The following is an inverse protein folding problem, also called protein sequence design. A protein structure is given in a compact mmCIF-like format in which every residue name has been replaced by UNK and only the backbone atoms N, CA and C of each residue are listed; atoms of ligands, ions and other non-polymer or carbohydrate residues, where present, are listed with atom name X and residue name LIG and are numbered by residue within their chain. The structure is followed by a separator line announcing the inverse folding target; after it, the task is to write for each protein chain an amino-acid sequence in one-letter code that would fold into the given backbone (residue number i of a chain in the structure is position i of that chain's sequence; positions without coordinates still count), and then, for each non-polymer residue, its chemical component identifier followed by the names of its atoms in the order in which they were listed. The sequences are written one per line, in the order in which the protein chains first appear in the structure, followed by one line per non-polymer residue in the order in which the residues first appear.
data_IF_934894657337
#
_entry.id   IF_934894657337
#
_cell.length_a   1.000
_cell.length_b   1.000
_cell.length_c   1.000
_cell.angle_alpha   90.00
_cell.angle_beta   90.00
_cell.angle_gamma   90.00
#
_symmetry.space_group_name_H-M   'P 1'
#
loop_
_entity.id
_entity.type
_entity.pdbx_description
1 polymer ?
#
# COMPACT_ATOMS: atom_id res chain seq x y z
N UNK A 1 17.15 -8.24 -3.81
CA UNK A 1 16.51 -7.74 -4.45
C UNK A 1 14.73 -8.13 -4.43
N UNK A 2 14.08 -7.20 -3.56
CA UNK A 2 12.65 -7.56 -4.07
C UNK A 2 11.77 -7.66 -5.46
N UNK A 3 11.31 -8.85 -5.91
CA UNK A 3 10.70 -8.87 -6.92
C UNK A 3 9.21 -8.61 -6.91
N UNK A 4 8.47 -8.72 -8.05
CA UNK A 4 7.05 -8.68 -8.02
C UNK A 4 5.99 -9.61 -7.23
N UNK A 5 6.82 -10.33 -6.21
CA UNK A 5 6.24 -11.20 -4.93
C UNK A 5 5.62 -10.26 -4.02
N UNK A 6 4.25 -10.80 -3.83
CA UNK A 6 3.46 -10.36 -2.40
C UNK A 6 4.08 -10.57 -1.08
N UNK A 7 5.02 -9.40 -0.33
CA UNK A 7 5.78 -10.21 0.81
C UNK A 7 4.83 -9.52 2.12
N UNK A 8 4.36 -10.08 2.94
CA UNK A 8 3.26 -9.64 4.33
C UNK A 8 4.76 -8.97 5.08
N UNK A 9 4.35 -8.05 5.88
CA UNK A 9 4.96 -7.04 6.72
C UNK A 9 3.95 -7.02 7.93
N UNK A 10 4.72 -6.64 9.33
CA UNK A 10 3.86 -6.47 10.31
C UNK A 10 4.98 -5.27 11.45
N UNK A 11 4.29 -4.04 11.64
CA UNK A 11 5.05 -3.46 12.97
C UNK A 11 4.32 -3.23 13.94
N UNK A 12 4.86 -3.08 14.67
CA UNK A 12 3.91 -2.91 16.47
C UNK A 12 3.68 -1.51 15.99
N UNK A 13 2.65 -1.08 16.86
CA UNK A 13 2.51 0.26 17.08
C UNK A 13 1.95 0.56 18.59
N UNK A 14 2.80 1.62 18.85
CA UNK A 14 2.40 1.86 20.64
C UNK A 14 2.31 3.52 20.50
N UNK A 15 1.07 3.83 20.98
CA UNK A 15 0.83 5.67 21.00
C UNK A 15 0.31 5.81 22.38
N UNK A 16 -0.28 6.84 23.22
CA UNK A 16 -0.34 6.99 24.33
C UNK A 16 -1.74 8.35 24.38
N UNK A 17 -1.34 9.06 23.28
CA UNK A 17 -2.12 10.10 22.44
C UNK A 17 -2.70 9.41 20.93
N UNK A 18 -3.98 9.55 20.55
CA UNK A 18 -4.21 9.88 19.24
C UNK A 18 -3.55 10.16 18.17
N UNK A 19 -3.06 9.32 17.40
CA UNK A 19 -2.28 9.07 15.76
C UNK A 19 -2.86 9.01 14.91
N UNK A 20 -2.35 9.04 13.90
CA UNK A 20 -2.32 8.65 12.92
C UNK A 20 -1.15 7.87 11.89
N UNK A 21 -1.28 6.58 11.15
CA UNK A 21 -0.39 6.15 10.26
C UNK A 21 -0.16 6.74 9.34
N UNK A 22 0.88 6.76 8.80
CA UNK A 22 1.45 6.83 7.54
C UNK A 22 1.97 5.89 6.53
N UNK A 23 1.81 5.81 5.08
CA UNK A 23 2.46 5.18 4.63
C UNK A 23 3.51 5.84 3.31
N UNK A 24 4.64 6.13 3.64
CA UNK A 24 5.45 7.26 3.11
C UNK A 24 6.39 6.00 1.90
N UNK A 25 6.57 6.56 1.10
CA UNK A 25 7.37 6.46 0.00
C UNK A 25 8.24 7.38 -0.91
N UNK A 26 9.21 7.13 -0.74
CA UNK A 26 10.48 7.93 -1.02
C UNK A 26 11.52 7.95 -1.73
N UNK A 27 11.66 8.47 -2.91
CA UNK A 27 12.68 7.55 -4.06
C UNK A 27 14.11 8.10 -3.92
N UNK A 28 14.97 7.60 -3.81
CA UNK A 28 16.36 7.72 -3.11
C UNK A 28 17.17 7.35 -4.21
N UNK A 29 16.97 7.28 -5.52
CA UNK A 29 18.08 7.06 -7.13
C UNK A 29 16.73 7.13 -8.20
N UNK A 30 16.82 7.54 -9.35
CA UNK A 30 16.40 7.90 -10.61
C UNK A 30 16.22 6.26 -11.05
N UNK A 31 16.49 5.26 -10.37
CA UNK A 31 16.18 3.63 -10.92
C UNK A 31 15.07 3.92 -10.97
N UNK A 32 14.06 3.06 -12.10
CA UNK A 32 12.40 2.82 -12.33
C UNK A 32 12.24 1.54 -11.45
N UNK A 33 11.64 1.69 -10.20
CA UNK A 33 11.23 0.83 -9.38
C UNK A 33 9.96 1.41 -8.95
N UNK A 34 9.33 0.43 -8.40
CA UNK A 34 7.91 0.78 -8.24
C UNK A 34 7.67 0.19 -6.57
N UNK A 35 6.95 0.83 -6.09
CA UNK A 35 6.19 -0.07 -4.70
C UNK A 35 4.99 -0.07 -4.54
N UNK A 36 4.34 -1.22 -4.39
CA UNK A 36 2.94 -1.65 -4.33
C UNK A 36 3.09 -2.38 -3.08
N UNK A 37 1.01 -1.90 -2.63
CA UNK A 37 0.68 -2.23 -1.11
C UNK A 37 -0.48 -2.70 -1.07
N UNK A 38 -0.69 -3.38 -0.36
CA UNK A 38 -2.44 -4.37 -0.17
C UNK A 38 -2.53 -5.00 0.98
N UNK A 39 -3.88 -4.91 1.25
CA UNK A 39 -4.41 -5.71 2.62
C UNK A 39 -3.78 -5.15 4.09
N UNK A 40 -4.14 -3.80 3.84
CA UNK A 40 -4.24 -3.16 4.80
C UNK A 40 -4.74 -3.38 6.27
N UNK A 41 -4.45 -4.03 7.68
CA UNK A 41 -4.91 -4.30 8.54
C UNK A 41 -4.61 -3.20 10.26
N UNK A 42 -5.39 -2.85 11.06
CA UNK A 42 -4.92 -2.37 11.93
C UNK A 42 -5.58 -3.30 13.07
N UNK A 43 -4.96 -4.02 14.19
CA UNK A 43 -5.74 -4.36 15.03
C UNK A 43 -4.99 -4.33 16.91
N UNK A 44 -5.90 -4.60 17.20
CA UNK A 44 -5.25 -4.12 18.83
C UNK A 44 -4.30 -5.64 19.14
N UNK A 45 -3.18 -4.76 19.97
CA UNK A 45 -2.88 -6.17 20.63
C UNK A 45 -1.39 -6.30 19.86
N UNK A 46 -0.45 -7.40 20.96
CA UNK A 46 0.79 -7.81 19.46
C UNK A 46 1.12 -8.06 18.46
N UNK A 47 1.24 -8.05 17.64
CA UNK A 47 2.14 -8.41 16.24
C UNK A 47 2.79 -9.96 16.73
N UNK A 48 2.15 -10.94 16.42
CA UNK A 48 2.44 -12.09 16.29
C UNK A 48 3.33 -12.58 15.36
N UNK A 49 4.19 -13.35 15.67
CA UNK A 49 5.27 -13.53 14.63
C UNK A 49 5.03 -14.46 14.05
N UNK A 50 3.85 -15.31 14.15
CA UNK A 50 3.57 -16.24 13.66
C UNK A 50 1.89 -15.99 12.69
N UNK A 51 1.54 -15.21 12.26
CA UNK A 51 0.58 -15.12 11.22
C UNK A 51 -0.81 -15.42 12.00
N UNK A 52 -1.24 -15.34 13.20
CA UNK A 52 -2.20 -16.00 13.80
C UNK A 52 -2.77 -15.41 15.00
N UNK A 53 -2.38 -14.33 15.61
CA UNK A 53 -2.67 -13.10 16.38
C UNK A 53 -4.29 -13.39 16.06
N UNK A 54 -4.36 -12.50 14.68
CA UNK A 54 -6.05 -12.36 14.31
C UNK A 54 -6.93 -13.63 14.37
N UNK A 55 -6.73 -14.97 14.54
CA UNK A 55 -7.25 -16.06 14.44
C UNK A 55 -8.10 -16.89 15.67
N UNK A 56 -6.76 -16.40 16.89
CA UNK A 56 -6.88 -17.53 18.02
C UNK A 56 -7.03 -16.55 19.24
N UNK A 57 -6.91 -15.06 19.29
CA UNK A 57 -7.82 -14.44 19.74
C UNK A 57 -8.84 -13.34 19.20
N UNK A 58 -9.71 -13.30 19.22
CA UNK A 58 -11.12 -12.06 18.38
C UNK A 58 -9.89 -10.69 18.51
N UNK A 59 -9.09 -10.36 17.64
CA UNK A 59 -8.55 -9.65 17.46
C UNK A 59 -9.80 -8.75 16.69
N UNK A 60 -10.12 -7.24 16.92
CA UNK A 60 -11.12 -6.63 15.97
C UNK A 60 -9.84 -6.12 15.09
N UNK A 61 -10.43 -6.55 14.37
CA UNK A 61 -9.62 -5.71 12.49
C UNK A 61 -10.67 -4.45 12.71
N UNK A 62 -9.60 -3.34 12.54
CA UNK A 62 -10.47 -2.33 12.48
C UNK A 62 -9.65 -1.64 11.45
N UNK A 63 -10.40 -0.86 10.59
CA UNK A 63 -9.97 0.24 9.21
C UNK A 63 -8.74 -0.86 8.49
N UNK A 64 -9.70 -2.29 8.25
CA UNK A 64 -8.72 -2.94 6.49
C UNK A 64 -9.62 -2.72 5.67
N UNK A 65 -8.29 -2.89 4.90
CA UNK A 65 -8.58 -2.57 3.22
C UNK A 65 -7.22 -2.78 2.27
N UNK A 66 -8.48 -3.64 1.28
CA UNK A 66 -7.77 -4.38 0.17
C UNK A 66 -8.19 -3.70 -0.79
N UNK A 67 -7.98 -2.53 -1.11
CA UNK A 67 -8.58 -1.12 -2.60
C UNK A 67 -9.22 -2.07 -3.48
N UNK A 68 -10.65 -3.01 -3.32
CA UNK A 68 -11.19 -3.51 -4.34
C UNK A 68 -12.32 -2.64 -4.42
N UNK A 69 -13.02 -2.38 -4.09
CA UNK A 69 -14.23 -1.16 -4.01
C UNK A 69 -13.59 0.41 -4.07
N UNK A 70 -13.01 0.98 -3.16
CA UNK A 70 -12.28 2.13 -2.90
C UNK A 70 -11.00 2.64 -2.38
N UNK A 71 -10.48 3.51 -1.77
CA UNK A 71 -9.45 4.16 -0.59
C UNK A 71 -9.85 3.44 0.50
N UNK A 72 -10.94 3.50 0.81
CA UNK A 72 -11.70 2.70 2.20
C UNK A 72 -11.46 4.17 2.81
N UNK A 73 -10.61 4.37 3.99
CA UNK A 73 -10.38 5.55 4.94
C UNK A 73 -9.47 5.75 4.53
N UNK A 74 -8.18 5.50 3.10
CA UNK A 74 -7.25 6.09 3.07
C UNK A 74 -7.22 7.18 2.78
N UNK A 75 -6.69 7.99 2.71
CA UNK A 75 -6.09 9.41 1.75
C UNK A 75 -4.64 10.02 1.16
N UNK A 76 -4.81 10.02 -0.07
CA UNK A 76 -3.34 10.05 -0.79
C UNK A 76 -2.84 11.52 -0.98
N UNK A 77 -2.28 11.90 -0.75
CA UNK A 77 -1.09 13.28 -1.31
C UNK A 77 -1.67 13.54 -2.28
N UNK A 78 -2.67 14.21 -2.74
CA UNK A 78 -2.76 14.64 -4.18
C UNK A 78 -4.24 14.29 -4.41
N UNK A 79 -5.20 13.69 -3.19
CA UNK A 79 -6.44 13.93 -3.43
C UNK A 79 -7.25 12.42 -4.24
N UNK A 80 -8.23 12.11 -4.04
CA UNK A 80 -8.63 10.68 -4.05
C UNK A 80 -9.07 11.18 -6.35
N UNK A 81 -9.75 12.41 -6.03
CA UNK A 81 -9.88 13.20 -7.50
C UNK A 81 -8.48 13.45 -8.47
N UNK A 82 -7.18 13.44 -7.91
CA UNK A 82 -6.00 12.93 -8.95
C UNK A 82 -5.36 11.81 -9.29
N UNK A 83 -6.97 10.99 -9.93
CA UNK A 83 -6.33 10.13 -10.36
C UNK A 83 -5.81 10.71 -12.11
N UNK A 84 -6.13 11.37 -12.39
CA UNK A 84 -5.89 11.93 -13.94
C UNK A 84 -4.62 12.70 -14.15
N UNK A 85 -3.83 12.92 -13.49
CA UNK A 85 -2.62 13.13 -13.40
C UNK A 85 -1.41 12.01 -13.39
N UNK A 86 -1.33 11.57 -14.50
CA UNK A 86 -0.48 10.64 -14.45
C UNK A 86 1.13 10.73 -14.28
N UNK A 87 1.13 11.68 -14.52
CA UNK A 87 2.81 11.96 -13.98
C UNK A 87 2.67 12.54 -12.66
N UNK A 88 2.25 12.58 -12.11
CA UNK A 88 2.95 13.30 -10.62
C UNK A 88 2.96 11.48 -9.70
N UNK A 89 3.69 11.61 -8.83
CA UNK A 89 4.81 10.85 -7.61
C UNK A 89 4.15 10.72 -6.68
N UNK A 90 2.69 10.06 -6.76
CA UNK A 90 1.75 9.44 -5.49
C UNK A 90 0.99 8.17 -5.59
N UNK A 91 0.71 8.08 -4.41
CA UNK A 91 -0.19 6.43 -4.16
C UNK A 91 -0.82 6.30 -5.63
N UNK A 92 -1.30 5.68 -6.10
CA UNK A 92 -2.51 5.47 -7.72
C UNK A 92 -3.10 3.76 -6.93
N UNK A 93 -4.58 3.44 -7.02
CA UNK A 93 -5.05 2.59 -6.71
C UNK A 93 -5.18 2.10 -8.57
N UNK A 94 -4.52 0.31 -8.32
CA UNK A 94 -3.95 0.37 -9.50
C UNK A 94 -4.68 -0.96 -10.25
N UNK A 95 -5.20 -1.39 -11.32
CA UNK A 95 -5.46 -2.89 -11.66
C UNK A 95 -4.70 -3.81 -12.26
N UNK A 96 -4.36 -4.48 -11.96
CA UNK A 96 -2.80 -5.50 -11.99
C UNK A 96 -3.19 -5.94 -13.74
N UNK A 97 -4.10 -6.02 -14.08
CA UNK A 97 -3.99 -6.34 -16.13
C UNK A 97 -3.69 -4.82 -16.76
N UNK A 98 -3.48 -3.29 -16.18
CA UNK A 98 -3.87 -2.26 -16.74
C UNK A 98 -2.19 -1.86 -16.39
N UNK A 99 -1.23 -2.97 -16.28
CA UNK A 99 0.20 -2.25 -15.76
C UNK A 99 1.19 -2.07 -16.87
N UNK A 100 1.30 -0.48 -16.59
CA UNK A 100 2.58 0.23 -17.20
C UNK A 100 3.73 0.05 -16.21
N UNK A 101 3.88 0.11 -15.39
CA UNK A 101 5.19 -0.12 -14.42
C UNK A 101 5.81 -1.43 -14.01
N UNK A 102 7.00 -1.28 -15.21
CA UNK A 102 7.40 -2.50 -15.26
C UNK A 102 7.69 -3.30 -14.33
N UNK A 103 7.68 -3.24 -12.68
CA UNK A 103 8.41 -3.73 -11.54
C UNK A 103 7.16 -3.92 -10.53
N UNK A 104 5.36 -3.51 -10.94
CA UNK A 104 4.24 -3.62 -10.37
C UNK A 104 4.14 -5.15 -10.56
N UNK A 105 3.15 -5.48 -9.63
CA UNK A 105 2.59 -6.63 -9.69
C UNK A 105 1.69 -6.79 -10.63
N UNK A 106 1.73 -8.01 -11.43
CA UNK A 106 0.57 -8.33 -12.46
C UNK A 106 -0.85 -9.21 -12.16
N UNK A 107 -0.43 -9.79 -10.46
CA UNK A 107 -2.05 -10.44 -9.78
C UNK A 107 -1.67 -9.88 -8.71
N UNK A 108 -3.01 -8.91 -8.29
CA UNK A 108 -3.46 -8.74 -7.02
C UNK A 108 -3.45 -9.60 -5.97
N UNK A 109 -3.01 -9.50 -4.43
CA UNK A 109 -2.95 -10.08 -3.61
C UNK A 109 -4.42 -10.28 -2.81
N UNK A 110 -5.41 -9.83 -2.67
CA UNK A 110 -6.37 -10.06 -2.28
C UNK A 110 -7.37 -10.90 -3.55
N UNK A 111 -7.81 -10.94 -4.48
CA UNK A 111 -8.47 -11.17 -5.24
C UNK A 111 -7.84 -12.62 -6.16
N UNK A 112 -5.65 -12.47 -5.92
CA UNK A 112 -5.64 -13.42 -6.85
C UNK A 112 -5.49 -13.28 -8.28
N UNK A 113 -5.71 -12.34 -8.73
CA UNK A 113 -6.61 -11.99 -10.26
C UNK A 113 -5.93 -10.86 -10.93
N UNK A 114 -5.53 -10.81 -11.91
CA UNK A 114 -5.16 -9.58 -13.19
C UNK A 114 -6.21 -8.74 -12.56
N UNK A 115 -7.43 -8.92 -11.68
CA UNK A 115 -8.79 -8.25 -12.06
C UNK A 115 -8.90 -7.31 -10.57
N UNK A 116 -7.69 -7.45 -9.58
CA UNK A 116 -8.11 -6.95 -8.49
C UNK A 116 -7.36 -5.69 -8.41
N UNK A 117 -7.08 -5.01 -7.24
CA UNK A 117 -6.80 -3.57 -7.27
C UNK A 117 -5.93 -3.56 -5.95
N UNK A 118 -4.74 -2.49 -6.33
CA UNK A 118 -3.61 -2.74 -5.31
C UNK A 118 -3.02 -1.22 -5.31
N UNK A 119 -2.35 -0.49 -4.24
CA UNK A 119 -1.85 0.70 -4.71
C UNK A 119 -0.49 0.68 -4.93
N UNK A 120 -0.17 1.53 -5.88
CA UNK A 120 1.03 1.49 -6.25
C UNK A 120 1.85 3.13 -6.62
N UNK A 121 3.02 2.78 -6.32
CA UNK A 121 3.70 4.47 -6.80
C UNK A 121 5.15 3.91 -7.70
N UNK A 122 5.21 5.05 -8.55
CA UNK A 122 5.80 4.34 -9.67
C UNK A 122 7.32 5.30 -9.59
N UNK A 123 8.38 4.93 -9.25
CA UNK A 123 9.69 6.24 -9.37
C UNK A 123 9.67 6.74 -11.08
N UNK A 124 9.56 6.17 -11.73
CA UNK A 124 10.13 6.86 -12.56
C UNK A 124 9.06 8.04 -13.51
N UNK A 125 7.78 8.31 -12.03
CA UNK A 125 7.62 9.54 -12.24
C UNK A 125 7.95 10.60 -10.73
N UNK A 126 9.10 10.21 -10.62
CA UNK A 126 10.02 10.99 -9.29
C UNK A 126 11.40 12.06 -9.67
N UNK A 127 11.56 12.58 -9.18
CA UNK A 127 13.05 13.29 -8.68
C UNK A 127 13.40 12.45 -7.62
N UNK A 128 14.57 12.54 -7.40
CA UNK A 128 15.28 11.89 -6.35
C UNK A 128 14.64 12.87 -5.06
N UNK A 129 14.42 12.46 -3.90
CA UNK A 129 14.06 13.14 -3.06
C UNK A 129 12.41 13.23 -2.65
N UNK A 130 11.85 12.80 -4.02
CA UNK A 130 10.33 13.31 -3.92
C UNK A 130 9.51 12.37 -2.86
N UNK A 131 8.30 12.79 -2.10
CA UNK A 131 8.10 12.07 -1.36
C UNK A 131 6.33 11.59 -1.31
N UNK A 132 5.43 10.37 -1.74
CA UNK A 132 4.28 9.91 -1.91
C UNK A 132 3.65 9.23 -0.07
N UNK A 133 2.75 10.19 -0.03
CA UNK A 133 2.16 9.61 1.30
C UNK A 133 0.71 9.01 1.32
N UNK A 134 0.01 8.16 2.02
CA UNK A 134 -1.21 7.89 2.22
C UNK A 134 -1.13 7.59 3.79
N UNK A 135 -2.58 8.02 3.87
CA UNK A 135 -2.58 8.10 5.48
C UNK A 135 -4.27 8.47 6.24
#
# INVERSE_FOLDING_TARGET
AQGMDWIRSEAPVTSNVPFTIIFEAEELSVNSSSLSVDDFSLSNGACSTHGNCCHVRKCQVTNSCNFEEDYCLWTNLGGETDTQNVLAYYWKRYQGLQRTASFAPVIDHTTQTVHGYYMLVESSLADTGSLARLY
#
